data_IF_817450149151
#
_entry.id   IF_817450149151
#
_cell.length_a   1.000
_cell.length_b   1.000
_cell.length_c   1.000
_cell.angle_alpha   90.00
_cell.angle_beta   90.00
_cell.angle_gamma   90.00
#
_symmetry.space_group_name_H-M   'P 1'
#
loop_
_entity.id
_entity.type
_entity.pdbx_description
1 polymer ?
#
# COMPACT_ATOMS: atom_id res chain seq x y z
N UNK A 1 51.37 -7.79 53.98
CA UNK A 1 51.10 -8.42 52.90
C UNK A 1 50.60 -7.79 51.77
N UNK A 2 51.41 -6.79 50.78
CA UNK A 2 50.35 -5.56 49.95
C UNK A 2 50.04 -6.48 49.12
N UNK A 3 48.65 -6.57 48.31
CA UNK A 3 48.80 -6.82 46.88
C UNK A 3 48.60 -5.62 46.25
N UNK A 4 49.62 -5.40 45.43
CA UNK A 4 49.37 -4.52 44.03
C UNK A 4 48.66 -5.13 43.30
N UNK A 5 47.41 -3.98 43.14
CA UNK A 5 46.41 -4.27 42.09
C UNK A 5 47.34 -3.87 39.91
N UNK A 6 47.71 -4.45 40.21
CA UNK A 6 48.15 -3.63 38.31
C UNK A 6 47.11 -3.40 37.40
N UNK A 7 46.86 -2.25 37.07
CA UNK A 7 45.69 -2.30 36.55
C UNK A 7 46.28 -2.01 34.93
N UNK A 8 45.61 -3.18 34.09
CA UNK A 8 46.24 -3.18 32.60
C UNK A 8 45.24 -1.50 32.19
N UNK A 9 46.18 -0.49 31.92
CA UNK A 9 45.67 0.27 31.03
C UNK A 9 45.54 -0.15 29.74
N UNK A 10 44.46 -1.05 29.18
CA UNK A 10 44.28 -1.19 27.50
C UNK A 10 44.86 -0.23 26.89
N UNK A 11 45.88 0.06 25.91
CA UNK A 11 45.88 1.04 24.87
C UNK A 11 45.29 1.18 24.20
N UNK A 12 44.37 2.88 24.21
CA UNK A 12 43.58 2.90 23.08
C UNK A 12 43.92 2.36 22.08
N UNK A 13 42.57 1.54 21.41
CA UNK A 13 43.13 0.71 19.87
C UNK A 13 43.23 2.78 19.13
N UNK A 14 44.16 2.53 17.83
CA UNK A 14 44.41 3.18 16.90
C UNK A 14 43.54 3.70 16.06
N UNK A 15 43.15 5.03 16.38
CA UNK A 15 41.97 5.66 15.75
C UNK A 15 41.65 4.36 14.41
N UNK A 16 40.59 4.12 14.29
CA UNK A 16 40.05 3.62 13.13
C UNK A 16 39.78 3.96 11.93
N UNK A 17 40.65 4.01 10.82
CA UNK A 17 40.36 4.87 9.80
C UNK A 17 38.99 4.99 9.41
N UNK A 18 38.22 6.13 9.65
CA UNK A 18 37.13 6.46 9.49
C UNK A 18 35.88 6.71 10.29
N UNK A 19 36.71 6.52 11.63
CA UNK A 19 36.05 7.35 13.09
C UNK A 19 36.24 8.82 13.40
N UNK A 20 35.04 9.31 14.00
CA UNK A 20 35.49 10.55 14.31
C UNK A 20 36.37 10.45 15.47
N UNK A 21 37.42 11.46 15.02
CA UNK A 21 38.57 11.94 15.74
C UNK A 21 38.90 13.06 16.83
N UNK A 22 38.78 13.11 17.89
CA UNK A 22 38.50 14.87 18.30
C UNK A 22 39.30 15.78 17.38
N UNK A 23 40.24 15.28 16.55
CA UNK A 23 40.53 16.27 15.38
C UNK A 23 39.66 16.71 14.84
N UNK A 24 39.52 15.92 14.00
CA UNK A 24 38.16 15.62 12.97
C UNK A 24 37.21 16.05 13.87
N UNK A 25 36.40 15.89 15.20
CA UNK A 25 35.17 16.56 15.57
C UNK A 25 35.41 17.47 15.85
N UNK A 26 36.49 19.07 16.00
CA UNK A 26 37.07 20.35 16.06
C UNK A 26 36.83 20.67 14.73
N UNK A 27 36.75 20.35 13.88
CA UNK A 27 36.81 19.99 12.52
C UNK A 27 35.56 20.41 11.98
N UNK A 28 34.80 19.49 11.76
CA UNK A 28 33.87 19.53 11.95
C UNK A 28 32.23 20.63 12.36
N UNK A 29 33.08 20.72 13.78
CA UNK A 29 32.75 21.86 14.54
C UNK A 29 32.42 23.45 14.33
N UNK A 30 33.74 23.13 13.27
CA UNK A 30 34.44 25.16 12.97
C UNK A 30 33.26 25.26 11.76
N UNK A 31 32.73 24.32 11.00
CA UNK A 31 31.39 24.34 10.07
C UNK A 31 30.46 24.75 10.62
N UNK A 32 30.14 25.14 11.76
CA UNK A 32 29.34 25.90 12.15
C UNK A 32 28.80 27.11 13.29
N UNK A 33 28.78 28.01 12.56
CA UNK A 33 29.04 29.20 13.04
C UNK A 33 27.50 29.83 13.18
N UNK A 34 27.30 29.74 14.35
CA UNK A 34 25.66 30.32 15.11
C UNK A 34 25.37 31.48 14.73
N UNK A 35 24.39 31.66 14.48
CA UNK A 35 23.96 33.48 13.80
C UNK A 35 22.16 33.63 14.93
N UNK A 36 22.37 34.27 15.31
CA UNK A 36 21.04 34.83 15.72
C UNK A 36 19.61 34.18 15.55
N UNK A 37 19.71 34.03 14.05
CA UNK A 37 19.06 33.47 13.77
C UNK A 37 18.58 32.47 13.73
N UNK A 38 20.11 31.32 14.00
CA UNK A 38 20.14 29.66 14.11
C UNK A 38 19.74 29.54 15.81
N UNK A 39 20.06 30.88 16.54
CA UNK A 39 19.41 30.44 17.98
C UNK A 39 17.90 30.56 18.25
N UNK A 40 17.22 31.51 16.92
CA UNK A 40 16.03 30.99 16.90
C UNK A 40 15.01 30.42 16.87
N UNK A 41 15.63 29.29 15.64
CA UNK A 41 15.20 28.08 15.41
C UNK A 41 15.75 27.57 16.02
N UNK A 42 16.44 27.01 16.91
CA UNK A 42 17.35 26.02 17.38
C UNK A 42 15.84 26.44 18.78
N UNK A 43 15.47 27.66 19.82
CA UNK A 43 14.59 27.77 20.18
C UNK A 43 13.17 27.28 19.99
N UNK A 44 12.67 27.43 18.86
CA UNK A 44 11.69 26.65 17.91
C UNK A 44 11.19 25.43 17.59
N UNK A 45 12.46 25.04 17.36
CA UNK A 45 13.01 23.93 17.29
C UNK A 45 12.45 22.94 18.63
N UNK A 46 13.00 23.62 19.96
CA UNK A 46 13.29 23.32 20.87
C UNK A 46 11.76 22.84 21.59
N UNK A 47 10.36 23.90 20.38
CA UNK A 47 9.41 23.88 20.94
C UNK A 47 7.91 23.18 20.30
N UNK A 48 8.65 23.02 19.11
CA UNK A 48 7.48 22.16 18.36
C UNK A 48 8.20 21.39 17.04
N UNK A 49 7.77 20.63 16.36
CA UNK A 49 8.65 19.55 15.70
C UNK A 49 8.86 20.38 14.03
N UNK A 50 10.00 19.62 13.46
CA UNK A 50 10.19 20.39 11.98
C UNK A 50 9.01 20.36 10.91
N UNK A 51 8.46 19.49 11.04
CA UNK A 51 7.26 19.21 10.31
C UNK A 51 6.21 20.87 10.64
N UNK A 52 5.75 20.87 11.25
CA UNK A 52 5.55 22.25 11.68
C UNK A 52 5.88 23.45 11.57
N UNK A 53 7.03 23.67 11.85
CA UNK A 53 8.02 24.91 11.73
C UNK A 53 8.63 24.72 10.12
N UNK A 54 8.42 23.43 9.53
CA UNK A 54 8.29 24.02 8.03
C UNK A 54 7.44 23.86 6.85
N UNK A 55 6.69 23.92 7.25
CA UNK A 55 5.36 24.54 6.88
C UNK A 55 5.45 25.60 5.57
N UNK A 56 5.27 25.96 5.01
CA UNK A 56 4.52 27.06 4.07
C UNK A 56 3.34 27.38 3.58
N UNK A 57 2.84 27.88 4.88
CA UNK A 57 1.44 28.16 4.60
C UNK A 57 0.95 28.90 3.81
N UNK A 58 1.99 29.71 3.21
CA UNK A 58 1.17 30.70 1.59
C UNK A 58 1.33 30.09 0.01
N UNK A 59 2.29 28.63 0.40
CA UNK A 59 2.00 28.20 -0.37
C UNK A 59 0.61 27.10 -0.43
N UNK A 60 0.66 26.31 1.11
CA UNK A 60 -1.20 25.63 1.24
C UNK A 60 -2.25 26.73 0.95
N UNK A 61 -2.06 27.36 1.21
CA UNK A 61 -3.69 28.80 1.01
C UNK A 61 -4.11 28.68 -1.09
N UNK A 62 -2.93 28.46 -1.08
CA UNK A 62 -2.87 28.12 -3.30
C UNK A 62 -3.88 27.54 -3.76
N UNK A 63 -4.25 25.94 -2.21
CA UNK A 63 -5.31 24.95 -2.57
C UNK A 63 -6.28 25.83 -3.20
N UNK A 64 -6.44 25.17 -4.49
CA UNK A 64 -7.65 25.13 -5.52
C UNK A 64 -8.47 23.77 -5.67
N UNK A 65 -9.88 23.91 -5.00
CA UNK A 65 -10.19 22.90 -4.99
C UNK A 65 -11.63 22.24 -6.56
N UNK A 66 -11.12 23.71 -7.89
CA UNK A 66 -12.35 23.22 -8.76
C UNK A 66 -11.17 21.98 -9.93
N UNK A 67 -11.89 21.24 -10.69
CA UNK A 67 -11.66 20.46 -11.75
C UNK A 67 -12.70 20.32 -12.73
N UNK A 68 -11.81 20.80 -14.03
CA UNK A 68 -12.28 20.36 -15.19
C UNK A 68 -13.06 18.85 -14.98
N UNK A 69 -12.60 17.42 -15.02
CA UNK A 69 -13.01 16.27 -15.04
C UNK A 69 -13.14 15.78 -13.61
N UNK A 70 -14.57 14.90 -13.44
CA UNK A 70 -14.38 14.41 -12.09
C UNK A 70 -15.55 13.21 -12.41
N UNK A 71 -14.94 12.22 -11.54
CA UNK A 71 -15.57 10.92 -11.67
C UNK A 71 -16.62 11.00 -10.37
N UNK A 72 -18.27 10.49 -11.02
CA UNK A 72 -19.10 10.18 -9.54
C UNK A 72 -18.89 9.39 -8.82
N UNK A 73 -18.68 10.00 -7.31
CA UNK A 73 -18.27 8.98 -6.37
C UNK A 73 -19.80 9.56 -4.97
N UNK A 74 -19.85 8.71 -4.55
CA UNK A 74 -20.93 9.23 -3.14
C UNK A 74 -20.06 8.36 -1.69
N UNK A 75 -20.03 8.57 -0.76
CA UNK A 75 -19.81 8.51 0.49
C UNK A 75 -18.32 8.30 0.73
N UNK A 76 -17.73 8.13 1.73
CA UNK A 76 -16.32 8.23 2.16
C UNK A 76 -15.65 7.33 3.09
N UNK A 77 -14.39 6.19 3.00
CA UNK A 77 -14.78 4.92 3.85
C UNK A 77 -13.28 5.74 4.77
N UNK A 78 -13.09 4.27 5.62
CA UNK A 78 -12.24 4.98 6.78
C UNK A 78 -11.92 3.56 7.34
N UNK A 79 -10.48 3.35 6.86
CA UNK A 79 -9.80 2.08 7.23
C UNK A 79 -9.16 2.23 8.84
N UNK A 80 -9.20 3.29 9.09
CA UNK A 80 -8.80 3.63 10.53
C UNK A 80 -7.49 3.38 10.90
N UNK A 81 -6.81 2.21 11.87
CA UNK A 81 -5.55 2.14 12.19
C UNK A 81 -5.20 0.43 11.94
N UNK A 82 -5.47 0.66 10.00
CA UNK A 82 -5.34 -0.40 9.50
C UNK A 82 -4.74 -0.24 8.24
N UNK A 83 -3.33 -1.13 8.08
CA UNK A 83 -3.39 -1.46 6.59
C UNK A 83 -4.04 -1.35 5.21
N UNK A 84 -5.05 -1.76 5.48
CA UNK A 84 -6.32 -1.74 4.26
C UNK A 84 -5.95 -0.99 3.42
N UNK A 85 -5.20 0.04 3.08
CA UNK A 85 -5.83 0.94 1.96
C UNK A 85 -6.08 0.47 1.01
N UNK A 86 -5.47 -0.49 0.25
CA UNK A 86 -4.86 -0.99 -0.85
C UNK A 86 -6.77 -1.86 -1.38
N UNK A 87 -7.32 -2.50 0.02
CA UNK A 87 -8.34 -3.45 -0.19
C UNK A 87 -9.51 -2.18 -0.23
N UNK A 88 -9.25 -0.61 0.61
CA UNK A 88 -10.43 -0.09 0.54
C UNK A 88 -10.77 0.77 -0.70
N UNK A 89 -9.50 0.71 -1.21
CA UNK A 89 -9.31 1.44 -3.08
C UNK A 89 -9.93 0.49 -3.85
N UNK A 90 -9.05 -0.41 -3.79
CA UNK A 90 -10.33 -1.60 -4.43
C UNK A 90 -11.20 -1.47 -5.03
N UNK A 91 -12.33 -1.82 -3.73
CA UNK A 91 -13.62 -2.02 -3.11
C UNK A 91 -14.32 -0.80 -3.73
N UNK A 92 -13.61 0.67 -3.60
CA UNK A 92 -14.00 2.17 -4.19
C UNK A 92 -14.13 1.92 -5.30
N UNK A 93 -13.69 1.38 -6.32
CA UNK A 93 -13.34 1.73 -7.73
C UNK A 93 -14.10 0.95 -8.29
N UNK A 94 -14.81 -0.27 -7.80
CA UNK A 94 -16.01 -0.89 -8.34
C UNK A 94 -17.41 -0.39 -7.22
N UNK A 95 -17.27 0.12 -6.12
CA UNK A 95 -18.52 0.71 -5.93
C UNK A 95 -19.27 1.69 -6.45
N UNK A 96 -17.58 2.64 -7.20
CA UNK A 96 -18.12 4.02 -7.85
C UNK A 96 -19.14 3.84 -8.90
N UNK A 97 -18.69 2.69 -9.60
CA UNK A 97 -19.44 2.23 -10.94
C UNK A 97 -20.74 1.77 -10.61
N UNK A 98 -20.84 1.01 -9.35
CA UNK A 98 -22.42 0.01 -8.95
C UNK A 98 -22.80 1.20 -8.55
N UNK A 99 -23.03 2.29 -8.14
CA UNK A 99 -23.71 3.56 -7.06
C UNK A 99 -24.16 4.20 -8.37
N UNK A 100 -23.85 4.48 -9.33
CA UNK A 100 -23.41 5.02 -11.15
C UNK A 100 -24.67 4.46 -11.60
N UNK A 101 -24.41 2.62 -11.86
CA UNK A 101 -25.52 2.03 -12.29
C UNK A 101 -26.73 1.74 -11.70
N UNK A 102 -27.02 1.83 -10.77
CA UNK A 102 -28.19 1.08 -9.62
C UNK A 102 -28.20 2.24 -9.10
N UNK A 103 -28.60 3.57 -8.94
CA UNK A 103 -28.74 4.72 -8.66
C UNK A 103 -28.53 4.87 -7.30
N UNK A 104 -27.97 4.10 -6.26
CA UNK A 104 -27.45 3.96 -5.02
C UNK A 104 -27.30 5.14 -4.43
N UNK A 105 -27.36 5.17 -3.10
CA UNK A 105 -27.40 6.08 -1.79
C UNK A 105 -25.57 5.79 -1.70
N UNK A 106 -25.32 6.03 -0.29
CA UNK A 106 -24.23 5.77 0.09
C UNK A 106 -23.76 4.50 0.33
N UNK A 107 -23.49 3.55 -0.54
CA UNK A 107 -23.18 2.10 -0.21
C UNK A 107 -21.58 1.52 -0.07
N UNK A 108 -21.52 1.05 0.84
CA UNK A 108 -20.11 0.21 0.80
C UNK A 108 -19.82 -1.51 0.64
N UNK A 109 -18.97 -1.57 0.28
CA UNK A 109 -18.63 -3.25 0.08
C UNK A 109 -18.04 -3.56 1.98
N UNK A 110 -18.37 -4.48 2.27
CA UNK A 110 -17.61 -5.15 3.88
C UNK A 110 -16.16 -5.21 3.28
N UNK A 111 -15.14 -4.77 4.21
CA UNK A 111 -13.72 -4.63 3.50
C UNK A 111 -13.13 -5.84 4.62
N UNK A 112 -13.94 -5.83 6.02
CA UNK A 112 -14.04 -7.24 6.81
C UNK A 112 -14.16 -8.39 6.28
N UNK A 113 -14.85 -8.60 5.06
CA UNK A 113 -15.26 -9.72 4.70
C UNK A 113 -14.29 -10.19 3.89
N UNK A 114 -14.04 -9.43 2.64
CA UNK A 114 -12.51 -9.24 2.11
C UNK A 114 -10.95 -9.76 2.80
N UNK A 115 -10.85 -9.00 4.05
CA UNK A 115 -9.87 -9.68 4.79
C UNK A 115 -9.83 -10.39 5.47
N UNK A 116 -10.76 -10.83 6.14
CA UNK A 116 -10.87 -12.27 6.28
C UNK A 116 -10.28 -13.00 5.70
N UNK A 117 -10.78 -13.42 4.46
CA UNK A 117 -10.36 -14.43 3.56
C UNK A 117 -8.80 -13.84 2.85
N UNK A 118 -8.35 -12.41 2.96
CA UNK A 118 -6.99 -12.31 2.69
C UNK A 118 -6.20 -12.98 3.75
N UNK A 119 -6.38 -12.70 5.35
CA UNK A 119 -5.27 -13.20 6.02
C UNK A 119 -5.10 -14.88 6.03
N UNK A 120 -6.54 -15.32 5.82
CA UNK A 120 -6.30 -16.65 5.91
C UNK A 120 -5.35 -17.41 4.09
N UNK A 121 -5.93 -16.51 3.35
CA UNK A 121 -5.17 -17.15 2.28
C UNK A 121 -2.97 -16.51 2.48
N UNK A 122 -3.26 -15.24 2.64
CA UNK A 122 -1.56 -15.03 3.29
C UNK A 122 -1.28 -16.21 4.08
N UNK A 123 -1.73 -16.85 5.08
CA UNK A 123 -1.18 -17.98 5.98
C UNK A 123 -0.80 -19.11 5.34
N UNK A 124 -1.49 -19.67 4.42
CA UNK A 124 -1.63 -20.50 3.72
C UNK A 124 -0.68 -20.41 2.74
N UNK A 125 -0.27 -19.18 2.20
CA UNK A 125 0.84 -19.05 1.06
C UNK A 125 2.23 -18.80 1.93
N UNK A 126 2.11 -18.32 3.30
CA UNK A 126 3.56 -18.44 4.05
C UNK A 126 3.42 -20.59 4.21
N UNK A 127 2.70 -20.70 4.55
CA UNK A 127 2.99 -22.25 4.96
C UNK A 127 3.44 -23.16 3.96
N UNK A 128 2.80 -22.78 2.56
CA UNK A 128 2.54 -23.36 1.54
C UNK A 128 4.35 -23.23 1.08
N UNK A 129 4.54 -21.98 1.42
CA UNK A 129 6.17 -21.72 0.67
C UNK A 129 7.10 -21.74 1.77
N UNK A 130 6.85 -22.33 2.85
CA UNK A 130 7.71 -23.16 3.73
C UNK A 130 7.62 -24.61 3.75
N UNK A 131 6.90 -25.35 2.96
CA UNK A 131 6.99 -26.67 2.07
C UNK A 131 7.77 -26.44 1.27
N UNK A 132 7.30 -25.77 0.36
CA UNK A 132 8.12 -25.31 -0.85
C UNK A 132 9.64 -25.04 -0.94
N UNK A 133 10.04 -24.61 0.23
CA UNK A 133 11.66 -24.04 0.71
C UNK A 133 11.69 -25.15 1.62
N UNK A 134 11.46 -25.89 1.98
CA UNK A 134 11.85 -26.82 2.95
C UNK A 134 13.55 -27.79 3.14
N UNK A 135 13.66 -27.90 1.52
CA UNK A 135 15.16 -28.51 1.13
C UNK A 135 16.50 -27.90 1.35
N UNK A 136 15.97 -25.93 1.35
CA UNK A 136 16.58 -24.70 0.96
C UNK A 136 17.06 -24.88 2.78
N UNK A 137 18.56 -24.24 2.98
CA UNK A 137 19.24 -24.26 4.28
C UNK A 137 18.34 -22.47 5.12
N UNK A 138 18.28 -22.46 6.28
CA UNK A 138 17.40 -21.38 7.12
C UNK A 138 17.68 -20.10 6.81
N UNK A 139 19.08 -20.01 6.31
CA UNK A 139 20.12 -19.00 5.64
C UNK A 139 19.86 -18.23 4.12
N UNK A 140 19.19 -19.29 3.78
CA UNK A 140 18.55 -18.64 2.00
C UNK A 140 17.66 -17.68 2.18
N UNK A 141 17.97 -16.44 0.93
CA UNK A 141 17.42 -15.22 1.35
C UNK A 141 15.99 -15.54 1.32
N UNK A 142 15.01 -16.79 0.47
CA UNK A 142 14.26 -16.71 0.49
C UNK A 142 12.99 -17.57 1.60
N UNK A 143 13.96 -18.16 2.14
CA UNK A 143 13.90 -19.17 3.45
C UNK A 143 13.50 -17.47 5.01
N UNK A 144 14.54 -16.60 4.92
CA UNK A 144 14.53 -15.84 5.99
C UNK A 144 13.48 -14.70 5.24
N UNK A 145 13.17 -14.50 4.12
CA UNK A 145 12.13 -13.67 3.71
C UNK A 145 11.12 -14.14 4.14
N UNK A 146 10.94 -14.95 4.01
CA UNK A 146 9.37 -15.70 4.35
C UNK A 146 9.09 -15.17 5.93
N UNK A 147 10.45 -16.13 6.54
CA UNK A 147 9.56 -15.86 8.35
C UNK A 147 9.94 -14.48 8.88
N UNK A 148 10.72 -13.64 8.17
CA UNK A 148 10.50 -12.26 8.34
C UNK A 148 8.82 -11.47 8.29
N UNK A 149 8.35 -11.81 7.10
CA UNK A 149 6.99 -11.53 6.54
C UNK A 149 6.07 -12.39 6.46
N UNK A 150 5.83 -13.35 7.21
CA UNK A 150 4.63 -14.83 7.60
C UNK A 150 3.44 -13.98 7.45
N UNK A 151 2.80 -13.24 7.61
CA UNK A 151 1.34 -12.04 7.45
C UNK A 151 1.58 -10.74 7.42
N UNK A 152 1.32 -9.93 6.66
CA UNK A 152 0.75 -7.97 6.84
C UNK A 152 -0.27 -7.75 6.73
N UNK A 153 -1.44 -7.32 6.93
CA UNK A 153 -2.49 -6.54 6.58
C UNK A 153 -2.37 -6.21 5.26
N UNK A 154 -0.91 -5.33 4.67
CA UNK A 154 -1.07 -4.42 3.56
C UNK A 154 -0.58 -5.58 2.18
N UNK A 155 -1.34 -4.51 0.94
CA UNK A 155 -1.44 -5.52 -0.42
C UNK A 155 -1.27 -4.43 -0.99
N UNK A 156 -2.05 -5.14 -2.17
CA UNK A 156 -2.12 -4.37 -3.74
C UNK A 156 -3.07 -4.91 -4.69
N UNK A 157 -3.48 -4.36 -5.56
CA UNK A 157 -4.49 -4.65 -6.59
C UNK A 157 -4.53 -6.24 -6.76
N UNK A 158 -3.52 -6.63 -7.21
CA UNK A 158 -3.52 -8.12 -7.36
C UNK A 158 -3.77 -8.57 -5.89
N UNK A 159 -3.89 -8.58 -5.04
CA UNK A 159 -4.88 -8.96 -3.98
C UNK A 159 -6.64 -8.83 -4.14
N UNK A 160 -6.46 -7.71 -4.22
CA UNK A 160 -8.04 -7.43 -4.11
C UNK A 160 -8.23 -8.14 -5.56
N UNK A 161 -7.84 -8.79 -6.88
CA UNK A 161 -7.97 -9.26 -7.94
C UNK A 161 -8.22 -10.80 -7.52
N UNK A 162 -7.48 -11.17 -7.03
CA UNK A 162 -7.00 -12.57 -6.58
C UNK A 162 -8.18 -13.27 -5.83
N UNK A 163 -8.72 -12.57 -4.51
CA UNK A 163 -9.53 -12.43 -3.38
C UNK A 163 -11.19 -12.23 -3.66
N UNK A 164 -11.24 -11.17 -4.50
CA UNK A 164 -12.94 -11.05 -5.04
C UNK A 164 -13.29 -12.20 -6.12
N UNK A 165 -12.92 -12.05 -7.28
CA UNK A 165 -12.18 -13.80 -8.19
C UNK A 165 -12.91 -14.88 -7.69
N UNK A 166 -12.02 -14.73 -6.20
CA UNK A 166 -12.55 -16.17 -5.66
C UNK A 166 -13.37 -16.73 -4.55
N UNK A 167 -13.58 -15.18 -3.93
CA UNK A 167 -14.35 -15.30 -2.45
C UNK A 167 -15.93 -14.57 -3.16
N UNK A 168 -15.58 -13.67 -3.88
CA UNK A 168 -16.61 -12.91 -4.35
C UNK A 168 -16.77 -11.37 -2.97
N UNK A 169 -18.25 -10.34 -3.54
CA UNK A 169 -18.07 -9.42 -2.08
C UNK A 169 -19.43 -9.57 -1.29
N UNK A 170 -19.61 -9.07 -0.06
CA UNK A 170 -21.03 -8.67 0.74
C UNK A 170 -20.81 -7.21 0.77
N UNK A 171 -22.15 -6.62 0.89
CA UNK A 171 -22.70 -5.21 1.41
C UNK A 171 -22.13 -5.20 2.82
N UNK A 172 -21.67 -3.91 3.46
CA UNK A 172 -20.91 -3.91 4.78
C UNK A 172 -21.67 -3.94 5.70
N UNK A 173 -22.81 -3.91 5.46
CA UNK A 173 -24.10 -4.33 6.72
C UNK A 173 -23.64 -5.83 6.98
N UNK A 174 -23.93 -7.04 6.19
CA UNK A 174 -23.60 -8.31 6.14
C UNK A 174 -22.44 -8.75 6.83
N UNK A 175 -21.37 -8.12 6.84
CA UNK A 175 -20.49 -8.22 7.67
C UNK A 175 -19.60 -7.12 7.91
N UNK A 176 -19.86 -6.43 9.57
CA UNK A 176 -19.80 -4.99 9.50
C UNK A 176 -18.17 -5.27 10.12
N UNK A 177 -17.38 -3.75 10.50
CA UNK A 177 -16.04 -4.13 10.72
C UNK A 177 -16.31 -4.27 12.40
N UNK A 178 -15.15 -4.88 12.88
CA UNK A 178 -14.52 -5.10 14.36
C UNK A 178 -13.60 -4.28 14.72
N UNK A 179 -13.70 -3.85 16.02
CA UNK A 179 -12.71 -3.52 16.49
C UNK A 179 -11.31 -4.16 16.03
N UNK A 180 -11.06 -5.35 15.86
CA UNK A 180 -9.72 -6.30 15.14
C UNK A 180 -9.91 -5.53 13.73
N UNK A 181 -10.51 -4.91 13.01
CA UNK A 181 -10.54 -4.92 11.90
C UNK A 181 -10.12 -3.45 11.97
N UNK A 182 -10.98 -2.75 12.41
CA UNK A 182 -10.36 -1.15 12.60
C UNK A 182 -8.97 -0.94 13.41
N UNK A 183 -8.27 -1.70 13.81
CA UNK A 183 -6.91 -1.92 14.60
C UNK A 183 -6.41 -3.49 14.52
N UNK A 184 -5.71 -3.57 13.11
CA UNK A 184 -5.06 -5.29 12.55
C UNK A 184 -4.06 -5.45 13.51
N UNK A 185 -3.04 -4.54 14.00
CA UNK A 185 -1.85 -4.75 14.73
C UNK A 185 -1.87 -6.05 15.57
N UNK A 186 -2.96 -5.73 16.57
CA UNK A 186 -3.20 -6.85 17.56
C UNK A 186 -3.10 -8.53 17.53
N UNK A 187 -4.16 -8.49 16.26
CA UNK A 187 -4.61 -9.88 16.08
C UNK A 187 -3.32 -10.20 14.71
N UNK A 188 -2.87 -9.55 13.54
CA UNK A 188 -1.68 -10.05 12.79
C UNK A 188 -0.60 -10.53 14.07
N UNK A 189 -0.37 -9.63 14.42
CA UNK A 189 0.95 -9.54 15.56
C UNK A 189 0.91 -11.38 16.05
N UNK A 190 -0.08 -12.18 16.45
CA UNK A 190 -0.74 -13.03 16.94
C UNK A 190 -0.93 -13.81 15.78
N UNK A 191 -1.00 -13.87 15.02
CA UNK A 191 -0.93 -14.81 13.89
C UNK A 191 0.27 -14.95 13.39
N UNK A 192 1.36 -13.99 12.94
CA UNK A 192 2.43 -13.81 12.69
C UNK A 192 3.32 -14.40 13.12
N UNK A 193 3.10 -14.24 14.90
CA UNK A 193 3.67 -15.71 15.49
C UNK A 193 3.23 -16.69 15.50
N UNK A 194 2.11 -17.45 15.66
CA UNK A 194 1.77 -18.67 15.51
C UNK A 194 2.33 -19.52 14.32
N UNK A 195 2.27 -18.65 13.25
CA UNK A 195 2.66 -19.12 11.48
C UNK A 195 4.35 -19.56 12.04
N UNK A 196 5.07 -18.80 12.24
CA UNK A 196 6.27 -18.44 12.70
C UNK A 196 6.83 -19.68 13.67
N UNK A 197 5.88 -20.18 14.33
CA UNK A 197 5.73 -21.20 15.37
C UNK A 197 5.89 -22.70 14.18
N UNK A 198 4.59 -22.39 13.85
CA UNK A 198 4.01 -23.50 12.61
C UNK A 198 4.76 -23.82 11.11
N UNK A 199 5.89 -22.50 10.89
CA UNK A 199 6.73 -22.81 9.94
C UNK A 199 7.83 -23.59 10.39
N UNK A 200 8.54 -23.41 11.78
CA UNK A 200 9.41 -23.94 12.35
C UNK A 200 9.10 -25.59 12.22
N UNK A 201 7.66 -25.87 13.09
CA UNK A 201 7.32 -27.36 12.90
C UNK A 201 7.37 -28.02 11.53
N UNK A 202 6.82 -27.31 10.45
CA UNK A 202 7.02 -27.97 9.12
C UNK A 202 8.17 -28.13 8.64
N UNK A 203 9.13 -27.58 8.93
CA UNK A 203 10.69 -27.87 8.49
C UNK A 203 11.47 -28.58 9.45
N UNK A 204 10.53 -29.04 10.38
CA UNK A 204 11.25 -30.05 11.57
C UNK A 204 11.13 -31.45 11.21
N UNK A 205 9.30 -30.96 10.77
CA UNK A 205 8.96 -32.71 10.18
C UNK A 205 9.34 -33.01 8.79
N UNK A 206 9.80 -32.11 7.62
CA UNK A 206 10.64 -32.48 7.14
C UNK A 206 11.65 -32.89 7.20
N UNK A 207 12.33 -31.99 7.76
CA UNK A 207 13.84 -32.96 8.31
C UNK A 207 13.55 -33.88 8.95
N UNK A 208 12.86 -34.64 9.70
CA UNK A 208 12.34 -35.74 10.20
C UNK A 208 11.87 -36.78 8.72
N UNK A 209 12.06 -36.26 7.57
CA UNK A 209 11.25 -37.03 6.53
C UNK A 209 10.24 -37.75 6.03
N UNK A 210 9.25 -36.58 7.10
CA UNK A 210 7.74 -36.98 6.58
C UNK A 210 7.24 -36.58 5.38
N UNK A 211 6.41 -37.49 4.81
CA UNK A 211 5.50 -37.40 3.35
C UNK A 211 5.01 -36.25 3.02
N UNK A 212 5.18 -36.21 2.11
CA UNK A 212 4.73 -34.77 1.27
C UNK A 212 2.63 -34.99 1.76
N UNK A 213 2.34 -35.67 1.98
CA UNK A 213 0.86 -36.12 2.69
C UNK A 213 1.24 -35.67 4.04
N UNK A 214 1.76 -35.89 4.72
CA UNK A 214 1.86 -35.60 6.11
C UNK A 214 2.13 -33.88 6.48
N UNK A 215 3.09 -33.77 5.48
CA UNK A 215 2.93 -32.53 5.98
C UNK A 215 1.48 -31.48 5.43
N UNK A 216 1.14 -31.33 4.63
CA UNK A 216 -0.27 -31.02 3.85
C UNK A 216 -1.26 -31.27 5.16
N UNK A 217 -0.99 -32.99 5.83
CA UNK A 217 -2.14 -32.55 6.54
C UNK A 217 -1.78 -31.74 7.75
N UNK A 218 -0.64 -31.70 8.18
CA UNK A 218 -0.22 -30.77 9.29
C UNK A 218 -0.47 -29.02 8.95
N UNK A 219 -0.18 -28.83 7.50
CA UNK A 219 -0.70 -27.16 7.66
C UNK A 219 -2.13 -26.82 7.60
N UNK A 220 -3.19 -28.26 7.22
CA UNK A 220 -4.30 -28.30 7.07
C UNK A 220 -4.82 -27.51 8.61
N UNK A 221 -3.85 -28.01 9.65
CA UNK A 221 -4.87 -28.44 10.66
C UNK A 221 -4.03 -27.15 11.59
N UNK A 222 -2.78 -26.92 11.06
CA UNK A 222 -2.41 -25.09 11.80
C UNK A 222 -3.32 -23.92 10.78
N UNK A 223 -3.86 -24.24 9.61
CA UNK A 223 -5.17 -23.23 9.02
C UNK A 223 -6.54 -22.79 10.05
N UNK A 224 -6.59 -24.47 10.27
CA UNK A 224 -7.78 -24.39 11.17
C UNK A 224 -7.72 -23.54 12.62
N UNK A 225 -6.25 -23.52 13.10
CA UNK A 225 -6.25 -22.85 14.16
C UNK A 225 -6.27 -21.36 14.06
N UNK A 226 -5.45 -20.63 12.47
CA UNK A 226 -5.62 -20.00 12.23
C UNK A 226 -6.91 -19.37 11.81
N UNK A 227 -7.49 -19.76 11.01
CA UNK A 227 -9.21 -19.82 10.81
C UNK A 227 -10.59 -19.51 12.01
N UNK A 228 -9.76 -20.14 12.91
CA UNK A 228 -10.54 -19.99 14.32
C UNK A 228 -10.07 -18.55 14.95
N UNK A 229 -8.83 -17.94 14.75
CA UNK A 229 -8.21 -16.61 15.62
C UNK A 229 -9.04 -15.61 14.68
N UNK A 230 -9.03 -15.43 13.12
CA UNK A 230 -9.78 -14.65 12.49
C UNK A 230 -11.35 -14.83 12.82
N UNK A 231 -12.14 -16.34 13.00
CA UNK A 231 -13.25 -15.65 13.41
C UNK A 231 -13.28 -14.90 14.65
N UNK A 232 -12.55 -15.24 15.62
CA UNK A 232 -12.63 -14.84 17.18
C UNK A 232 -12.74 -13.44 16.82
N UNK A 233 -11.83 -12.87 15.95
CA UNK A 233 -11.32 -11.34 16.06
C UNK A 233 -12.27 -10.68 14.59
N UNK A 234 -12.75 -11.44 13.93
CA UNK A 234 -13.62 -10.45 12.06
C UNK A 234 -14.76 -11.35 12.42
N UNK A 235 -15.42 -12.52 12.53
CA UNK A 235 -16.57 -12.48 12.92
C UNK A 235 -16.50 -14.06 11.81
N UNK A 236 -17.76 -14.52 11.45
CA UNK A 236 -18.08 -15.92 10.78
C UNK A 236 -18.03 -15.08 9.10
N UNK A 237 -17.62 -15.49 8.14
CA UNK A 237 -18.10 -14.83 6.82
C UNK A 237 -18.93 -15.52 6.60
N UNK A 238 -20.07 -14.60 5.66
CA UNK A 238 -20.87 -15.48 5.29
C UNK A 238 -21.18 -16.02 3.95
N UNK A 239 -21.81 -17.15 3.99
CA UNK A 239 -22.13 -17.88 2.89
C UNK A 239 -22.77 -17.83 1.87
N UNK A 240 -23.94 -17.25 2.85
CA UNK A 240 -25.57 -16.42 1.97
C UNK A 240 -25.53 -15.30 2.79
N UNK A 241 -26.73 -14.77 2.19
CA UNK A 241 -27.38 -13.35 3.31
C UNK A 241 -28.68 -12.94 2.13
N UNK A 242 -29.30 -12.23 2.92
CA UNK A 242 -30.14 -11.66 2.25
C UNK A 242 -30.20 -10.07 2.07
N UNK A 243 -30.17 -9.31 0.65
CA UNK A 243 -30.16 -7.78 0.74
C UNK A 243 -31.02 -7.38 0.22
N UNK A 244 -32.05 -6.00 0.95
CA UNK A 244 -32.62 -5.22 0.40
C UNK A 244 -32.03 -3.72 -0.44
N UNK A 245 -32.45 -3.76 -1.69
CA UNK A 245 -31.49 -2.46 -2.27
C UNK A 245 -33.13 -1.44 -2.42
N UNK A 246 -32.09 -0.51 -2.18
CA UNK A 246 -32.96 1.11 -2.00
C UNK A 246 -32.51 2.05 -2.98
N UNK A 247 -33.07 2.37 -3.72
CA UNK A 247 -32.51 4.02 -4.17
C UNK A 247 -31.76 5.05 -3.76
N UNK A 248 -31.27 5.82 -4.44
CA UNK A 248 -30.38 7.24 -4.08
C UNK A 248 -31.62 8.14 -2.98
N UNK A 249 -32.75 7.53 -3.36
CA UNK A 249 -34.22 8.07 -2.45
C UNK A 249 -34.29 7.83 -0.90
N UNK A 250 -34.03 6.35 -0.95
CA UNK A 250 -33.98 5.76 -0.14
C UNK A 250 -35.47 4.97 -0.33
N UNK A 251 -35.94 4.23 -1.46
CA UNK A 251 -37.13 4.37 -1.87
C UNK A 251 -36.80 2.39 -1.93
N UNK A 252 -37.66 1.52 -1.50
CA UNK A 252 -37.36 0.16 -1.55
C UNK A 252 -37.56 0.02 -3.43
N UNK A 253 -36.51 -0.91 -3.77
CA UNK A 253 -36.75 -1.53 -5.28
C UNK A 253 -36.67 -3.04 -5.04
N UNK A 254 -35.93 -3.51 -4.28
CA UNK A 254 -36.17 -5.17 -4.72
C UNK A 254 -35.35 -5.67 -2.75
N UNK A 255 -35.53 -6.96 -3.16
CA UNK A 255 -35.01 -7.71 -1.93
C UNK A 255 -34.69 -9.13 -2.36
N UNK A 256 -33.71 -10.00 -2.46
CA UNK A 256 -33.30 -11.11 -2.66
C UNK A 256 -31.99 -11.66 -2.17
N UNK A 257 -31.96 -12.98 -1.73
CA UNK A 257 -30.71 -13.64 -1.73
C UNK A 257 -29.93 -13.83 -2.07
N UNK A 258 -28.68 -13.83 -1.99
CA UNK A 258 -27.20 -13.80 -2.62
C UNK A 258 -26.39 -15.18 -1.73
N UNK A 259 -25.06 -15.85 -2.09
CA UNK A 259 -24.32 -15.76 -2.18
C UNK A 259 -23.49 -14.76 -2.76
N UNK A 260 -21.93 -14.31 -1.85
CA UNK A 260 -20.70 -13.45 -1.91
C UNK A 260 -20.88 -13.44 -3.44
N UNK A 261 -20.71 -14.69 -4.55
CA UNK A 261 -20.20 -14.94 -5.61
C UNK A 261 -21.21 -14.20 -6.70
N UNK A 262 -22.36 -14.31 -6.23
CA UNK A 262 -23.63 -14.38 -7.46
C UNK A 262 -24.28 -12.99 -6.86
N UNK A 263 -23.79 -12.13 -5.67
CA UNK A 263 -23.88 -10.63 -5.48
C UNK A 263 -22.31 -10.08 -6.55
N UNK A 264 -21.79 -10.72 -6.26
CA UNK A 264 -20.66 -10.04 -7.28
C UNK A 264 -20.80 -9.88 -8.85
N UNK A 265 -21.40 -11.03 -9.07
CA UNK A 265 -21.71 -11.36 -10.51
C UNK A 265 -22.98 -10.34 -11.05
N UNK A 266 -23.85 -9.91 -9.96
CA UNK A 266 -25.05 -9.38 -10.57
C UNK A 266 -25.02 -7.44 -10.38
N UNK A 267 -23.70 -7.51 -9.68
CA UNK A 267 -23.94 -5.81 -9.07
C UNK A 267 -22.14 -5.30 -9.92
N UNK A 268 -21.42 -5.83 -10.10
CA UNK A 268 -20.47 -5.95 -10.47
C UNK A 268 -19.52 -6.65 -11.70
N UNK A 269 -19.91 -7.75 -11.44
CA UNK A 269 -19.71 -8.94 -12.84
C UNK A 269 -18.50 -8.55 -13.79
N UNK A 270 -17.11 -7.83 -13.23
CA UNK A 270 -16.05 -7.35 -13.92
C UNK A 270 -14.96 -8.53 -13.73
N UNK A 271 -14.26 -8.81 -14.96
CA UNK A 271 -13.24 -9.60 -15.06
C UNK A 271 -12.08 -8.62 -14.38
N UNK A 272 -11.44 -9.20 -13.15
CA UNK A 272 -10.70 -8.16 -12.29
C UNK A 272 -9.20 -8.83 -13.28
N UNK A 273 -8.94 -9.93 -13.26
CA UNK A 273 -7.96 -10.33 -13.62
C UNK A 273 -7.58 -10.52 -15.17
N UNK A 274 -8.30 -10.17 -16.05
CA UNK A 274 -8.09 -10.06 -17.61
C UNK A 274 -8.93 -8.87 -17.83
N UNK A 275 -9.53 -7.77 -17.71
CA UNK A 275 -9.96 -6.79 -17.42
C UNK A 275 -8.96 -5.46 -17.77
N UNK A 276 -8.13 -5.49 -16.49
CA UNK A 276 -7.58 -4.68 -15.66
C UNK A 276 -5.65 -4.64 -16.46
N UNK A 277 -5.28 -3.95 -16.50
CA UNK A 277 -3.58 -3.37 -17.03
C UNK A 277 -2.85 -2.78 -15.62
N UNK A 278 -2.13 -3.08 -15.00
CA UNK A 278 -1.24 -2.41 -13.75
C UNK A 278 -0.26 -1.58 -14.27
N UNK A 279 -0.10 -0.52 -14.44
CA UNK A 279 1.23 0.11 -14.97
C UNK A 279 1.90 0.99 -14.39
N UNK A 280 3.37 0.78 -13.96
CA UNK A 280 4.14 1.81 -13.09
C UNK A 280 5.07 2.81 -13.56
N UNK A 281 5.54 3.96 -12.51
CA UNK A 281 6.41 4.68 -13.20
C UNK A 281 8.22 4.70 -12.17
N UNK A 282 8.49 3.47 -12.38
CA UNK A 282 9.92 3.53 -11.58
C UNK A 282 11.36 3.66 -12.78
N UNK A 283 11.86 5.14 -12.19
CA UNK A 283 12.88 5.08 -13.75
C UNK A 283 14.33 4.75 -13.19
N UNK A 284 13.95 3.70 -12.31
CA UNK A 284 15.27 3.24 -11.72
C UNK A 284 15.48 1.82 -13.12
N UNK A 285 14.32 1.29 -13.11
CA UNK A 285 14.60 0.38 -14.40
C UNK A 285 14.02 1.08 -15.79
N UNK A 286 14.68 -0.07 -16.56
CA UNK A 286 13.86 0.17 -18.46
C UNK A 286 12.10 0.24 -18.65
N UNK A 287 12.15 1.37 -18.72
CA UNK A 287 10.27 1.42 -19.46
C UNK A 287 10.10 0.86 -20.65
N UNK A 288 8.48 0.46 -20.97
CA UNK A 288 8.19 -0.53 -21.94
C UNK A 288 8.73 -1.80 -21.90
N UNK A 289 9.23 -2.15 -20.59
CA UNK A 289 9.55 -3.70 -19.91
C UNK A 289 8.06 -4.05 -19.11
N UNK A 290 8.15 -5.49 -19.07
CA UNK A 290 6.95 -5.90 -18.06
C UNK A 290 7.78 -6.92 -16.85
N UNK A 291 7.06 -6.48 -15.96
CA UNK A 291 7.71 -7.03 -14.77
C UNK A 291 7.02 -8.15 -13.84
N UNK A 292 7.71 -8.92 -13.22
CA UNK A 292 6.82 -9.92 -12.64
C UNK A 292 7.54 -10.04 -11.12
N UNK A 293 6.69 -9.69 -9.89
CA UNK A 293 7.53 -9.50 -8.55
C UNK A 293 7.04 -11.36 -8.28
N UNK A 294 8.00 -12.10 -7.43
CA UNK A 294 7.81 -13.39 -6.77
C UNK A 294 7.19 -12.91 -5.58
N UNK A 295 6.10 -14.02 -5.22
CA UNK A 295 5.39 -13.84 -4.28
C UNK A 295 4.17 -12.84 -4.07
N UNK A 296 4.62 -11.68 -4.62
CA UNK A 296 3.53 -10.67 -4.80
C UNK A 296 2.03 -10.92 -5.51
N UNK A 297 1.71 -11.90 -4.47
CA UNK A 297 0.30 -12.63 -4.32
C UNK A 297 -0.24 -12.43 -3.51
N UNK A 298 -2.01 -12.81 -3.26
CA UNK A 298 -2.45 -12.90 -1.96
C UNK A 298 -2.78 -14.53 -1.15
N UNK A 299 -3.31 -15.30 -2.84
CA UNK A 299 -3.74 -16.54 -2.92
C UNK A 299 -2.32 -17.30 -3.54
N UNK A 300 -2.09 -18.64 -3.25
CA UNK A 300 -1.53 -19.22 -3.52
C UNK A 300 -1.12 -19.60 -4.95
N UNK A 301 -2.39 -20.07 -5.11
CA UNK A 301 -2.84 -20.32 -6.76
C UNK A 301 -3.20 -19.22 -7.65
N UNK A 302 -3.24 -18.05 -7.20
CA UNK A 302 -3.76 -16.74 -7.44
C UNK A 302 -2.14 -16.00 -8.52
N UNK A 303 -2.39 -15.54 -9.24
CA UNK A 303 -1.07 -14.32 -10.07
C UNK A 303 -0.24 -13.84 -9.20
N UNK A 304 0.83 -13.68 -9.43
CA UNK A 304 1.82 -12.42 -9.00
C UNK A 304 1.59 -10.73 -9.48
N UNK A 305 1.84 -10.09 -9.09
CA UNK A 305 1.97 -8.83 -9.47
C UNK A 305 3.07 -8.97 -10.42
N UNK A 306 1.82 -8.09 -12.02
CA UNK A 306 2.59 -8.05 -13.33
C UNK A 306 2.83 -6.54 -13.33
N UNK A 307 3.63 -6.14 -13.91
CA UNK A 307 2.86 -4.36 -14.09
C UNK A 307 4.05 -3.99 -15.59
N UNK A 308 3.66 -3.20 -16.36
CA UNK A 308 4.38 -2.50 -17.10
C UNK A 308 4.47 -1.20 -17.06
N UNK A 309 6.32 -0.61 -17.01
CA UNK A 309 7.17 0.31 -16.48
C UNK A 309 7.00 1.06 -18.03
N UNK A 310 6.17 2.47 -17.54
CA UNK A 310 5.96 3.54 -18.22
C UNK A 310 6.64 5.13 -17.56
N UNK A 311 6.62 5.95 -18.93
CA UNK A 311 6.79 6.71 -18.60
C UNK A 311 5.83 7.74 -17.46
N UNK A 312 6.29 8.63 -16.65
CA UNK A 312 4.40 9.31 -16.31
C UNK A 312 3.77 9.82 -17.01
N UNK A 313 4.24 10.14 -18.41
CA UNK A 313 3.41 11.20 -19.99
C UNK A 313 2.35 9.91 -19.53
N UNK A 314 2.88 8.99 -20.27
CA UNK A 314 1.96 7.42 -20.68
C UNK A 314 0.93 7.13 -19.70
N UNK A 315 1.33 7.27 -18.79
CA UNK A 315 0.27 7.20 -17.57
C UNK A 315 -0.50 8.00 -17.67
N UNK A 316 -0.08 9.55 -17.26
CA UNK A 316 -1.54 10.37 -17.51
C UNK A 316 -2.20 10.96 -18.66
N UNK A 317 -1.50 10.38 -19.56
CA UNK A 317 -2.68 10.31 -21.02
C UNK A 317 -3.89 9.38 -20.68
N UNK A 318 -3.50 8.19 -20.22
CA UNK A 318 -4.47 7.19 -19.78
C UNK A 318 -5.52 7.46 -19.07
N UNK A 319 -4.65 7.84 -17.77
CA UNK A 319 -5.53 8.39 -16.62
C UNK A 319 -6.61 9.66 -17.03
N UNK A 320 -6.39 10.31 -17.67
CA UNK A 320 -7.07 11.34 -18.63
C UNK A 320 -8.13 10.90 -19.12
N UNK A 321 -7.78 9.99 -19.84
CA UNK A 321 -9.21 9.06 -21.13
C UNK A 321 -9.93 8.66 -19.71
N UNK A 322 -9.45 7.75 -18.93
CA UNK A 322 -10.17 6.91 -17.85
C UNK A 322 -11.09 7.94 -17.01
N UNK A 323 -10.92 9.07 -16.63
CA UNK A 323 -11.58 9.99 -15.90
C UNK A 323 -12.77 10.47 -16.56
N UNK A 324 -12.03 10.94 -17.79
CA UNK A 324 -13.56 11.87 -18.57
C UNK A 324 -14.48 10.62 -19.24
N UNK A 325 -14.48 9.22 -19.18
CA UNK A 325 -14.68 8.18 -19.54
C UNK A 325 -15.57 7.90 -17.95
N UNK A 326 -15.55 8.85 -17.08
CA UNK A 326 -16.33 8.05 -15.67
C UNK A 326 -15.94 7.30 -14.72
N UNK A 327 -14.89 7.07 -15.35
CA UNK A 327 -14.41 5.34 -14.48
C UNK A 327 -12.95 6.44 -13.73
N UNK A 328 -13.40 5.60 -12.35
CA UNK A 328 -12.12 5.57 -11.24
C UNK A 328 -10.99 4.93 -11.76
N UNK A 329 -9.90 4.94 -11.06
CA UNK A 329 -8.77 3.94 -10.98
C UNK A 329 -8.15 3.89 -10.00
N UNK A 330 -7.29 2.50 -9.29
CA UNK A 330 -6.63 2.64 -8.53
C UNK A 330 -5.23 2.94 -8.50
N UNK A 331 -4.96 3.42 -7.48
CA UNK A 331 -3.93 4.77 -7.54
C UNK A 331 -2.91 4.52 -6.53
N UNK A 332 -1.62 4.19 -6.34
CA UNK A 332 -0.46 4.11 -5.36
C UNK A 332 0.51 5.04 -5.50
N UNK A 333 1.01 5.83 -3.79
CA UNK A 333 2.06 6.73 -4.31
C UNK A 333 2.89 6.71 -2.87
N UNK A 334 3.98 7.21 -2.76
CA UNK A 334 4.89 7.95 -1.18
C UNK A 334 3.62 9.13 -0.47
N UNK A 335 2.40 8.61 0.05
CA UNK A 335 1.40 10.30 0.17
C UNK A 335 1.91 10.91 1.21
N UNK A 336 3.44 10.54 2.31
CA UNK A 336 3.38 11.15 3.25
C UNK A 336 4.26 12.30 2.77
N UNK A 337 5.03 12.01 1.56
CA UNK A 337 5.72 13.21 1.12
C UNK A 337 5.15 14.68 0.35
N UNK A 338 5.74 15.84 1.32
CA UNK A 338 4.89 17.55 0.91
C UNK A 338 3.05 17.33 1.19
N UNK A 339 2.50 16.63 1.82
CA UNK A 339 1.37 16.37 2.03
C UNK A 339 1.22 17.52 3.55
N UNK A 340 0.23 18.50 3.13
CA UNK A 340 -0.13 19.36 4.77
C UNK A 340 -1.59 18.14 4.50
N UNK A 341 -1.89 17.52 5.82
CA UNK A 341 -2.91 16.63 5.89
C UNK A 341 -4.22 17.17 6.47
N UNK A 342 -3.55 18.29 7.25
CA UNK A 342 -5.43 19.37 7.55
C UNK A 342 -5.98 19.59 6.17
N UNK A 343 -5.10 20.31 5.42
CA UNK A 343 -5.84 20.42 3.93
C UNK A 343 -6.18 19.40 3.09
N UNK A 344 -5.09 18.71 2.80
CA UNK A 344 -5.54 17.53 2.14
C UNK A 344 -4.79 17.98 1.07
N UNK A 345 -3.57 18.77 1.32
CA UNK A 345 -2.97 19.43 -0.49
C UNK A 345 -1.83 18.95 -0.34
N UNK A 346 -1.45 18.44 -1.59
CA UNK A 346 0.11 17.73 -2.07
C UNK A 346 0.60 18.34 -2.79
N UNK A 347 1.67 19.03 -2.49
CA UNK A 347 2.67 19.86 -3.57
C UNK A 347 4.13 20.01 -3.06
N UNK A 348 4.79 19.92 -3.44
CA UNK A 348 6.33 19.72 -3.47
C UNK A 348 7.19 21.31 -2.62
N UNK A 349 6.07 22.61 -2.71
CA UNK A 349 6.31 23.95 -2.41
C UNK A 349 5.51 23.90 -1.08
N UNK A 350 5.18 22.62 -0.45
CA UNK A 350 4.96 22.59 1.17
C UNK A 350 5.23 22.71 1.94
N UNK A 351 6.17 22.82 2.01
CA UNK A 351 7.46 22.40 3.31
C UNK A 351 8.84 22.82 3.00
N UNK A 352 9.52 24.01 3.84
CA UNK A 352 10.44 24.80 3.39
C UNK A 352 11.87 23.86 4.33
N UNK A 353 11.89 23.02 4.21
CA UNK A 353 12.93 22.18 5.25
C UNK A 353 14.37 22.38 5.11
N UNK A 354 14.59 23.25 3.17
CA UNK A 354 16.12 23.15 2.96
C UNK A 354 16.32 24.96 3.72
N UNK A 355 15.63 25.45 3.79
CA UNK A 355 15.47 26.69 4.48
C UNK A 355 15.97 26.65 5.89
N UNK A 356 14.77 25.70 6.45
CA UNK A 356 14.26 25.23 8.14
C UNK A 356 16.09 24.84 8.71
N UNK A 357 16.24 24.31 7.62
CA UNK A 357 17.55 23.08 8.13
C UNK A 357 18.86 24.06 7.61
N UNK A 358 18.94 25.18 6.58
CA UNK A 358 20.21 25.15 6.36
C UNK A 358 21.02 24.38 5.00
N UNK A 359 20.47 23.31 4.91
CA UNK A 359 21.01 23.04 3.81
C UNK A 359 20.08 22.20 2.71
N UNK A 360 20.82 21.64 1.60
CA UNK A 360 19.63 21.39 0.41
C UNK A 360 19.53 19.72 0.45
N UNK A 361 18.18 19.77 0.22
CA UNK A 361 17.76 17.98 -0.37
C UNK A 361 17.52 17.81 -1.72
N UNK A 362 18.45 17.84 -2.45
CA UNK A 362 18.56 17.41 -4.07
C UNK A 362 18.18 15.88 -4.82
N UNK A 363 17.86 15.37 -3.87
CA UNK A 363 17.53 13.83 -4.88
C UNK A 363 16.14 13.70 -5.41
N UNK A 364 16.38 13.32 -7.10
CA UNK A 364 15.59 13.16 -7.68
C UNK A 364 14.74 11.79 -7.35
N UNK A 365 13.28 11.65 -7.99
CA UNK A 365 12.92 9.69 -8.28
C UNK A 365 13.42 9.03 -8.05
N UNK A 366 14.33 8.93 -9.06
CA UNK A 366 15.41 7.47 -9.32
C UNK A 366 16.17 7.19 -8.00
N UNK A 367 16.89 8.39 -7.84
CA UNK A 367 17.75 8.30 -6.72
C UNK A 367 17.05 8.05 -5.42
N UNK A 368 16.06 8.48 -4.84
CA UNK A 368 15.05 8.56 -3.89
C UNK A 368 14.74 6.76 -3.75
N UNK A 369 14.11 6.16 -4.90
CA UNK A 369 14.27 4.55 -4.78
C UNK A 369 15.31 4.03 -4.49
N UNK A 370 16.11 4.39 -5.08
CA UNK A 370 17.32 3.92 -5.20
C UNK A 370 18.18 3.84 -3.59
N UNK A 371 17.63 4.32 -3.21
CA UNK A 371 18.34 4.77 -1.60
C UNK A 371 17.33 4.55 -0.83
N UNK A 372 16.30 3.92 -1.10
CA UNK A 372 15.34 3.42 -0.22
C UNK A 372 14.60 4.86 0.48
N UNK A 373 14.71 6.32 -0.14
CA UNK A 373 13.74 7.40 1.07
C UNK A 373 12.64 7.43 0.41
N UNK A 374 12.05 7.01 -0.84
CA UNK A 374 10.95 6.67 -1.69
C UNK A 374 10.42 5.72 -1.33
N UNK A 375 9.06 4.91 -1.43
CA UNK A 375 8.63 3.71 -1.96
C UNK A 375 6.76 4.03 -1.92
N UNK A 376 6.26 3.22 -2.75
CA UNK A 376 4.85 3.06 -3.13
C UNK A 376 4.36 2.98 -1.61
N UNK A 377 3.41 3.72 -0.51
CA UNK A 377 3.39 3.58 0.74
C UNK A 377 1.84 3.38 1.00
N UNK A 378 0.92 3.68 -0.07
CA UNK A 378 -0.47 4.10 -0.16
C UNK A 378 -1.54 4.09 -1.46
N UNK A 379 -2.43 3.59 -0.77
CA UNK A 379 -2.92 2.95 -2.10
C UNK A 379 -4.53 4.02 -1.63
N UNK A 380 -5.13 4.85 -2.65
CA UNK A 380 -5.98 5.71 -2.87
C UNK A 380 -6.67 5.72 -4.29
N UNK A 381 -8.59 6.34 -4.41
CA UNK A 381 -8.96 5.86 -5.79
C UNK A 381 -8.35 7.52 -6.42
N UNK A 382 -8.33 7.46 -7.79
CA UNK A 382 -7.92 8.70 -8.27
C UNK A 382 -9.73 8.68 -8.99
N UNK A 383 -9.65 10.28 -8.81
CA UNK A 383 -11.13 10.41 -9.79
C UNK A 383 -11.30 11.23 -9.86
N UNK A 384 -9.92 12.69 -10.10
CA UNK A 384 -10.33 13.90 -11.05
C UNK A 384 -9.22 14.47 -11.59
N UNK A 385 -9.54 15.18 -11.98
CA UNK A 385 -8.31 15.68 -13.11
C UNK A 385 -8.39 17.30 -13.33
N UNK A 386 -7.80 18.59 -13.06
CA UNK A 386 -8.12 19.62 -13.78
C UNK A 386 -6.76 19.92 -15.11
N UNK A 387 -7.50 20.53 -16.29
CA UNK A 387 -6.77 20.44 -17.01
C UNK A 387 -6.74 21.83 -17.74
N UNK A 388 -5.92 22.64 -17.89
CA UNK A 388 -5.37 23.77 -17.98
C UNK A 388 -4.66 23.78 -19.81
N UNK A 389 -5.36 24.41 -20.52
CA UNK A 389 -4.93 24.60 -21.78
C UNK A 389 -4.38 22.78 -22.63
N UNK A 390 -5.24 21.79 -22.08
CA UNK A 390 -4.96 20.58 -21.90
C UNK A 390 -4.40 19.41 -21.59
N UNK A 391 -3.11 20.13 -20.48
CA UNK A 391 -2.65 19.62 -19.76
C UNK A 391 -3.19 19.81 -18.63
N UNK A 392 -2.35 18.29 -17.82
CA UNK A 392 -2.73 18.54 -16.44
C UNK A 392 -1.96 18.90 -15.30
N UNK A 393 -3.05 19.92 -14.20
CA UNK A 393 -2.44 20.85 -13.46
C UNK A 393 -2.73 20.15 -12.40
N UNK A 394 -3.49 19.57 -11.82
CA UNK A 394 -3.71 18.95 -10.78
C UNK A 394 -4.31 17.68 -10.65
N UNK A 395 -4.64 16.83 -9.87
CA UNK A 395 -5.14 15.62 -9.67
C UNK A 395 -5.89 15.64 -8.22
N UNK A 396 -7.33 14.47 -8.03
CA UNK A 396 -8.01 14.38 -7.17
C UNK A 396 -7.95 12.35 -6.20
N UNK A 397 -7.70 12.67 -5.71
CA UNK A 397 -8.12 11.20 -5.06
C UNK A 397 -9.20 11.15 -3.71
N UNK A 398 -10.21 10.15 -3.82
CA UNK A 398 -10.93 9.66 -2.84
C UNK A 398 -9.94 8.47 -1.67
N UNK A 399 -9.67 9.43 -0.82
CA UNK A 399 -8.75 8.45 0.50
C UNK A 399 -9.71 7.66 1.72
N UNK A 400 -9.14 6.81 2.22
CA UNK A 400 -9.90 6.31 2.70
C UNK A 400 -9.18 6.47 4.48
N UNK A 401 -9.35 7.50 4.68
CA UNK A 401 -9.10 8.30 6.44
C UNK A 401 -10.34 9.08 6.95
N UNK A 402 -11.28 8.47 6.28
CA UNK A 402 -12.68 9.04 6.75
C UNK A 402 -13.00 10.69 5.89
N UNK A 403 -14.08 10.91 6.66
CA UNK A 403 -14.78 12.06 5.34
C UNK A 403 -13.96 13.49 6.24
N UNK A 404 -13.47 13.52 7.16
CA UNK A 404 -13.31 14.95 8.16
C UNK A 404 -11.75 14.58 7.72
N UNK A 405 -11.01 13.97 7.12
CA UNK A 405 -9.50 13.72 6.61
C UNK A 405 -9.82 14.81 5.16
N UNK A 406 -8.59 15.31 5.15
CA UNK A 406 -8.09 16.53 3.43
C UNK A 406 -9.29 17.45 3.70
N UNK A 407 -9.56 17.18 2.34
CA UNK A 407 -10.43 18.13 1.82
C UNK A 407 -12.27 16.93 1.31
N UNK A 408 -12.71 16.98 2.41
CA UNK A 408 -13.71 16.09 2.30
C UNK A 408 -13.03 14.35 1.70
N UNK A 409 -12.32 14.52 2.36
CA UNK A 409 -11.92 12.91 2.41
C UNK A 409 -10.95 12.60 1.14
N UNK A 410 -10.88 13.25 0.66
CA UNK A 410 -10.18 13.61 -0.25
C UNK A 410 -8.14 14.26 -0.36
N UNK A 411 -7.42 14.30 -1.22
CA UNK A 411 -6.40 14.47 -0.97
C UNK A 411 -6.18 15.19 -2.89
N UNK A 412 -6.10 16.63 -2.78
CA UNK A 412 -5.56 17.05 -4.17
C UNK A 412 -3.78 17.35 -4.25
N UNK A 413 -3.49 16.85 -5.51
CA UNK A 413 -2.14 16.95 -5.90
C UNK A 413 -1.52 17.55 -6.90
N UNK A 414 -0.50 18.63 -7.01
CA UNK A 414 -0.42 19.25 -8.15
C UNK A 414 0.40 18.23 -8.87
N UNK A 415 0.61 18.61 -10.32
CA UNK A 415 0.60 18.15 -11.20
C UNK A 415 2.23 17.20 -11.45
N UNK A 416 3.25 18.26 -10.53
CA UNK A 416 4.43 18.24 -10.24
C UNK A 416 4.87 17.24 -9.02
N UNK A 417 4.01 17.25 -8.32
CA UNK A 417 4.00 16.40 -7.18
C UNK A 417 3.50 15.06 -7.36
N UNK A 418 2.43 15.07 -8.52
CA UNK A 418 2.21 13.80 -9.33
C UNK A 418 3.48 13.05 -9.67
N UNK A 419 4.17 13.33 -10.48
CA UNK A 419 4.89 13.23 -11.18
C UNK A 419 6.38 12.28 -10.21
N UNK A 420 6.60 13.41 -9.21
CA UNK A 420 7.45 12.66 -8.26
C UNK A 420 7.12 11.67 -7.56
N UNK A 421 5.78 11.47 -7.02
CA UNK A 421 5.33 10.20 -5.72
C UNK A 421 4.28 9.73 -6.33
N UNK A 422 3.99 9.50 -7.69
CA UNK A 422 3.08 8.58 -7.97
C UNK A 422 3.99 7.15 -8.52
N UNK A 423 3.71 5.97 -8.29
CA UNK A 423 4.07 4.49 -8.29
C UNK A 423 3.25 4.00 -9.05
N UNK A 424 2.14 3.60 -8.81
CA UNK A 424 1.10 2.45 -10.06
C UNK A 424 -0.08 3.05 -10.19
N UNK A 425 -0.82 3.09 -11.00
CA UNK A 425 -2.13 3.10 -11.63
C UNK A 425 -2.22 1.22 -12.15
N UNK A 426 -4.06 1.14 -11.77
CA UNK A 426 -4.57 0.32 -12.33
C UNK A 426 -5.31 0.46 -13.12
N UNK A 427 -5.52 0.30 -14.52
CA UNK A 427 -6.25 0.98 -16.01
C UNK A 427 -7.33 -0.44 -16.04
N UNK A 428 -8.57 -0.22 -16.67
CA UNK A 428 -9.16 -1.32 -18.17
C UNK A 428 -8.48 -0.95 -18.95
N UNK A 429 -8.32 -2.04 -19.67
CA UNK A 429 -7.75 -2.30 -20.77
C UNK A 429 -8.29 -1.12 -22.16
N UNK A 430 -9.13 -0.67 -21.92
CA UNK A 430 -10.12 -0.18 -23.01
C UNK A 430 -9.71 1.51 -22.98
N UNK A 431 -8.99 2.12 -21.95
CA UNK A 431 -8.04 3.12 -21.66
C UNK A 431 -6.78 2.92 -22.26
N UNK A 432 -6.29 1.57 -22.45
CA UNK A 432 -5.00 1.78 -22.81
C UNK A 432 -4.74 1.18 -24.46
N UNK A 433 -3.79 2.52 -24.81
CA UNK A 433 -3.33 2.27 -26.61
C UNK A 433 -2.76 0.57 -26.98
N UNK A 434 -3.27 0.15 -27.90
CA UNK A 434 -3.27 -1.29 -28.44
C UNK A 434 -1.40 -1.31 -28.54
N UNK A 435 -0.62 -0.57 -29.17
CA UNK A 435 1.10 -0.52 -28.83
C UNK A 435 0.78 -1.23 -27.59
N UNK A 436 0.88 0.01 -26.90
CA UNK A 436 1.13 -0.28 -25.23
C UNK A 436 0.37 -1.63 -24.58
N UNK A 437 -1.18 -1.96 -24.72
CA UNK A 437 -1.37 -3.51 -24.66
C UNK A 437 -0.26 -4.78 -25.43
N UNK A 438 0.33 -4.34 -26.48
CA UNK A 438 1.10 -5.51 -26.99
C UNK A 438 2.26 -5.75 -26.00
N UNK A 439 2.63 -4.84 -25.63
CA UNK A 439 3.79 -5.00 -24.58
C UNK A 439 4.06 -6.33 -23.67
N UNK A 440 2.24 -6.01 -22.98
CA UNK A 440 1.86 -7.35 -22.46
C UNK A 440 2.66 -8.41 -22.83
N UNK A 441 2.74 -8.94 -24.10
CA UNK A 441 3.29 -10.23 -24.78
C UNK A 441 4.53 -10.64 -24.25
N UNK A 442 5.16 -9.62 -23.62
CA UNK A 442 6.32 -10.00 -23.46
C UNK A 442 6.46 -10.95 -22.10
N UNK A 443 7.87 -12.08 -22.22
CA UNK A 443 7.86 -12.54 -20.89
C UNK A 443 8.34 -11.53 -19.90
N UNK A 444 7.37 -11.69 -18.88
CA UNK A 444 8.03 -10.75 -17.71
C UNK A 444 9.50 -10.79 -17.13
N UNK A 445 10.25 -9.73 -16.81
CA UNK A 445 11.82 -9.83 -15.79
C UNK A 445 11.36 -9.91 -14.39
N UNK A 446 11.59 -11.16 -14.22
CA UNK A 446 11.58 -11.89 -12.74
C UNK A 446 12.43 -10.73 -11.32
N UNK A 447 11.67 -10.08 -10.83
CA UNK A 447 11.78 -9.96 -9.22
C UNK A 447 12.31 -10.44 -8.46
N UNK A 448 12.68 -10.46 -7.35
CA UNK A 448 12.74 -10.87 -6.47
C UNK A 448 11.52 -10.88 -5.01
N UNK A 449 10.95 -11.17 -4.45
CA UNK A 449 10.31 -10.94 -3.01
C UNK A 449 10.44 -10.16 -2.53
N UNK A 450 11.84 -9.75 -2.36
CA UNK A 450 12.16 -8.49 -1.89
C UNK A 450 12.86 -7.73 -2.64
N UNK A 451 12.19 -7.08 -3.52
CA UNK A 451 12.32 -6.27 -4.49
C UNK A 451 11.56 -4.90 -3.46
N UNK A 452 12.40 -3.69 -3.60
CA UNK A 452 12.12 -2.34 -2.78
C UNK A 452 10.41 -2.13 -3.42
N UNK A 453 10.08 -2.32 -4.76
CA UNK A 453 8.94 -1.83 -5.44
C UNK A 453 7.76 -2.76 -4.71
N UNK A 454 8.36 -4.17 -4.13
CA UNK A 454 7.42 -5.44 -3.39
C UNK A 454 6.50 -4.80 -2.17
N UNK A 455 7.11 -3.52 -1.54
CA UNK A 455 6.96 -2.62 -0.22
C UNK A 455 5.12 -2.70 -0.04
N UNK A 456 4.38 -3.23 0.90
CA UNK A 456 2.61 -4.00 0.80
C UNK A 456 2.37 -1.98 1.16
N UNK A 457 1.30 -1.81 0.27
CA UNK A 457 0.93 -0.40 1.29
C UNK A 457 0.04 -0.31 2.13
N UNK A 458 0.38 0.54 3.42
CA UNK A 458 -0.04 0.05 4.42
C UNK A 458 -0.69 1.68 5.02
#
# INVERSE_FOLDING_TARGET
MLLSLTAFAQKPAGDPKGGISADLLQEIAKGYEGTPSDKAIQNALGAASINVLAVNAGNVAKMDTHFSDVVKTKGRTNQKSSGRCWLFTGLNVMRARMIDKYDLGAFTFSQNYVFFYDQLEKANLFLQGIIDTKDLPFEDRKVDWLFANPIGDGGQFTGVSNLIMKYGVVPSEVMPETLSADNTSAMSGRIATKLREDGLRLREAAAAKKSAAQLQAMKVDMLKEVYRMLVLCLGVPPTEFTWARYNAKGEFVSEKTYTPKSFYQEFVGEDLENNYIMVMNDPVREYYKVYEIDYDRHVYDGQNWVYLNLPVEKIKEMAIASIKDNTAMYFSCDVGKFLDRSSGYADLNNFDYDDLMGVTFGMDKKERIMTHASASSHAMTLIAVDLKDGKPAKWMVENSWGAASGWQGNIIMTDEWFDNYMFRLVLEKKYVPADIQSLLNQKPIQLPAWDPMFLPEE
#
